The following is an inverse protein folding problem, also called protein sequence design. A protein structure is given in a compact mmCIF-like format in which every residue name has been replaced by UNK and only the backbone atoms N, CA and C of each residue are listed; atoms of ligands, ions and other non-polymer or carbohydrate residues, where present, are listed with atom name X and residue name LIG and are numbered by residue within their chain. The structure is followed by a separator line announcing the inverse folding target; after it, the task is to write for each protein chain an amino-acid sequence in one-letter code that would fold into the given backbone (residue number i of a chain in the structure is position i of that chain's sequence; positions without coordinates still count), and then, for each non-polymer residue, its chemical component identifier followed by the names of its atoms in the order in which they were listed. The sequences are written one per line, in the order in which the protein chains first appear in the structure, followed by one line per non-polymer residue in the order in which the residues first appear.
data_IF_754922207439
#
_entry.id   IF_754922207439
#
_cell.length_a   1.000
_cell.length_b   1.000
_cell.length_c   1.000
_cell.angle_alpha   90.00
_cell.angle_beta   90.00
_cell.angle_gamma   90.00
#
_symmetry.space_group_name_H-M   'P 1'
#
loop_
_entity.id
_entity.type
_entity.pdbx_description
1 polymer ?
#
# COMPACT_ATOMS: atom_id res chain seq x y z
N UNK A 1 2.99 12.11 12.49
CA UNK A 1 2.45 11.77 11.49
C UNK A 1 1.32 11.42 11.54
N UNK A 2 0.72 11.43 10.27
CA UNK A 2 -0.67 10.97 10.36
C UNK A 2 -0.35 9.38 9.64
N UNK A 3 -1.35 8.68 10.44
CA UNK A 3 -1.94 7.25 9.30
C UNK A 3 -1.82 7.12 7.98
N UNK A 4 -2.49 8.34 7.50
CA UNK A 4 -1.95 8.47 5.99
C UNK A 4 -0.53 8.63 5.07
N UNK A 5 0.01 9.37 6.02
CA UNK A 5 1.41 9.36 5.80
C UNK A 5 2.58 7.98 6.64
N UNK A 6 1.59 7.46 7.18
CA UNK A 6 2.54 5.83 7.14
C UNK A 6 1.91 5.09 6.50
N UNK A 7 0.88 5.11 5.82
CA UNK A 7 0.60 4.27 4.77
C UNK A 7 0.92 4.41 3.31
N UNK A 8 1.57 5.93 3.25
CA UNK A 8 2.25 6.35 1.88
C UNK A 8 3.38 5.64 1.94
N UNK A 9 4.42 6.18 3.35
CA UNK A 9 5.73 5.18 3.36
C UNK A 9 5.88 4.10 3.19
N UNK A 10 4.96 3.39 3.77
CA UNK A 10 4.35 1.67 3.30
C UNK A 10 4.76 1.39 2.29
N UNK A 11 4.01 1.95 1.12
CA UNK A 11 3.58 1.75 -0.01
C UNK A 11 5.24 2.20 -0.52
N UNK A 12 5.88 2.96 -0.42
CA UNK A 12 6.98 3.24 -1.09
C UNK A 12 8.35 2.10 -0.16
N UNK A 13 8.21 2.05 1.22
CA UNK A 13 9.18 0.70 1.48
C UNK A 13 8.46 -0.46 0.63
N UNK A 14 7.15 -1.08 0.40
CA UNK A 14 6.49 -2.03 -0.59
C UNK A 14 7.69 -1.96 -2.08
N UNK A 15 7.17 -0.99 -2.06
CA UNK A 15 7.47 -0.76 -3.91
C UNK A 15 9.25 -0.80 -4.09
N UNK A 16 9.30 -0.16 -3.12
CA UNK A 16 11.28 -0.17 -3.11
C UNK A 16 11.98 -1.51 -3.27
N UNK A 17 11.02 -2.30 -2.33
CA UNK A 17 11.76 -4.08 -1.74
C UNK A 17 11.75 -4.74 -3.02
N UNK A 18 10.61 -4.23 -4.54
CA UNK A 18 10.71 -4.83 -5.44
C UNK A 18 11.80 -4.86 -6.41
N UNK A 19 12.49 -3.74 -6.51
CA UNK A 19 13.59 -3.38 -6.71
C UNK A 19 14.90 -4.26 -6.25
N UNK A 20 15.08 -4.24 -4.90
CA UNK A 20 16.34 -4.36 -4.19
C UNK A 20 16.24 -6.10 -3.66
N UNK A 21 14.89 -6.61 -3.75
CA UNK A 21 14.90 -7.85 -3.19
C UNK A 21 15.31 -8.22 -2.02
N UNK A 22 15.30 -6.73 -0.84
CA UNK A 22 15.80 -7.16 0.69
C UNK A 22 14.55 -7.91 1.04
N UNK A 23 14.85 -8.20 2.22
CA UNK A 23 13.76 -8.90 3.13
C UNK A 23 12.91 -7.76 3.95
N UNK A 24 11.52 -7.94 4.17
CA UNK A 24 10.91 -6.88 4.74
C UNK A 24 12.06 -5.44 6.20
N UNK A 25 12.18 -6.90 6.93
CA UNK A 25 12.87 -6.36 8.26
C UNK A 25 13.82 -5.21 7.84
N UNK A 26 14.87 -5.77 6.84
CA UNK A 26 15.63 -5.10 6.31
C UNK A 26 15.48 -3.56 5.88
N UNK A 27 14.45 -3.48 4.84
CA UNK A 27 14.01 -2.57 3.86
C UNK A 27 13.52 -1.30 5.39
N UNK A 28 12.99 -1.62 5.91
CA UNK A 28 11.87 -1.04 7.06
C UNK A 28 13.27 -0.49 7.95
N UNK A 29 14.13 -0.99 8.43
CA UNK A 29 15.09 -0.95 9.18
C UNK A 29 16.27 -0.05 8.32
N UNK A 30 16.40 -0.12 7.56
CA UNK A 30 17.34 0.72 6.54
C UNK A 30 16.65 1.89 6.16
N UNK A 31 15.49 1.99 5.89
CA UNK A 31 14.72 3.37 5.42
C UNK A 31 14.35 3.98 6.00
N UNK A 32 14.10 3.94 7.55
CA UNK A 32 13.36 3.90 8.52
C UNK A 32 14.97 4.86 9.62
N UNK A 33 16.22 4.34 9.05
CA UNK A 33 17.16 4.88 9.45
C UNK A 33 17.18 6.19 10.31
N UNK A 34 17.59 6.78 11.02
CA UNK A 34 17.50 8.12 11.72
C UNK A 34 18.11 8.97 10.76
N UNK A 35 19.35 8.71 10.06
CA UNK A 35 20.02 9.74 8.83
C UNK A 35 19.75 9.74 7.76
N UNK A 36 19.29 8.71 7.71
CA UNK A 36 18.86 8.39 5.81
C UNK A 36 17.33 8.82 5.66
N UNK A 37 16.49 8.92 6.88
CA UNK A 37 15.17 9.31 6.47
C UNK A 37 15.35 10.63 6.43
N UNK A 38 16.26 11.70 7.17
CA UNK A 38 16.80 13.25 7.11
C UNK A 38 16.75 13.32 5.75
N UNK A 39 17.22 12.88 4.83
CA UNK A 39 17.63 12.66 3.57
C UNK A 39 17.01 12.92 2.76
N UNK A 40 15.41 11.71 3.25
CA UNK A 40 14.07 11.47 2.39
C UNK A 40 13.41 12.63 1.97
N UNK A 41 13.43 13.30 3.64
CA UNK A 41 12.69 14.65 3.51
C UNK A 41 13.01 15.51 2.41
N UNK A 42 13.83 16.15 1.98
CA UNK A 42 14.76 16.65 0.91
C UNK A 42 13.66 15.93 -0.53
N UNK A 43 13.18 14.70 -0.91
CA UNK A 43 12.38 14.47 -1.61
C UNK A 43 11.46 14.10 -1.71
N UNK A 44 10.77 13.88 -0.93
CA UNK A 44 9.42 13.64 -0.76
C UNK A 44 9.03 14.31 1.11
N UNK A 45 7.75 15.08 0.89
CA UNK A 45 7.45 15.50 1.99
C UNK A 45 6.44 15.33 3.38
N UNK A 46 6.61 13.59 2.47
CA UNK A 46 5.85 12.32 3.55
C UNK A 46 7.13 11.82 4.78
N UNK A 47 8.71 12.43 4.38
CA UNK A 47 9.61 12.37 5.06
C UNK A 47 9.91 13.18 5.68
N UNK A 48 9.73 13.93 5.73
CA UNK A 48 9.60 15.20 6.89
C UNK A 48 9.15 14.90 8.29
N UNK A 49 8.44 13.89 8.61
CA UNK A 49 8.05 13.69 9.76
C UNK A 49 8.33 12.15 10.24
N UNK A 50 8.87 11.68 11.27
CA UNK A 50 9.16 10.35 11.75
C UNK A 50 8.17 9.97 12.54
N UNK A 51 7.72 8.34 12.10
CA UNK A 51 6.31 7.76 12.52
C UNK A 51 6.90 7.73 13.67
N UNK A 52 5.80 7.15 14.82
CA UNK A 52 5.41 7.15 16.32
C UNK A 52 5.76 5.73 16.00
N UNK A 53 5.98 5.29 17.49
CA UNK A 53 6.31 3.56 17.80
C UNK A 53 4.70 2.87 17.46
N UNK A 54 3.31 3.62 17.29
CA UNK A 54 2.13 3.07 16.78
C UNK A 54 2.82 2.95 15.10
N UNK A 55 3.07 3.80 14.85
CA UNK A 55 3.07 3.69 13.30
C UNK A 55 4.55 3.02 12.75
N UNK A 56 5.08 2.95 13.29
CA UNK A 56 6.35 1.75 13.09
C UNK A 56 5.78 0.23 13.17
N UNK A 57 4.52 0.17 14.29
CA UNK A 57 3.91 -1.14 14.05
C UNK A 57 3.12 -1.72 13.16
N UNK A 58 2.20 -0.64 12.55
CA UNK A 58 1.73 -0.43 11.30
C UNK A 58 2.48 -0.83 10.27
N UNK A 59 3.40 0.02 10.23
CA UNK A 59 4.28 -0.35 8.54
C UNK A 59 4.97 -1.33 9.21
N UNK A 60 5.52 -1.87 9.97
CA UNK A 60 6.03 -3.30 9.93
C UNK A 60 5.09 -3.91 9.82
N UNK A 61 3.82 -4.39 10.20
CA UNK A 61 2.82 -5.19 10.08
C UNK A 61 2.29 -5.20 8.27
N UNK A 62 1.86 -4.16 7.86
CA UNK A 62 1.56 -3.80 6.38
C UNK A 62 3.06 -4.37 5.31
N UNK A 63 3.95 -4.14 5.87
CA UNK A 63 5.30 -4.22 4.80
C UNK A 63 5.47 -5.92 4.92
N UNK A 64 5.78 -6.13 5.93
CA UNK A 64 5.86 -7.84 6.19
C UNK A 64 4.66 -8.48 5.34
N UNK A 65 3.69 -8.24 5.93
CA UNK A 65 1.97 -9.03 5.73
C UNK A 65 1.88 -9.06 4.12
N UNK A 66 1.78 -7.77 3.53
CA UNK A 66 1.78 -7.91 2.05
C UNK A 66 3.37 -8.47 0.92
N UNK A 67 4.63 -8.28 2.00
CA UNK A 67 5.60 -9.30 1.28
C UNK A 67 5.20 -11.21 1.42
N UNK A 68 4.85 -11.35 2.23
CA UNK A 68 4.41 -12.90 2.72
C UNK A 68 2.73 -13.40 2.00
N UNK A 69 2.56 -12.47 1.41
CA UNK A 69 0.73 -12.54 0.57
C UNK A 69 0.87 -12.02 -0.57
N UNK A 70 2.07 -11.89 -1.21
CA UNK A 70 2.16 -11.33 -2.75
C UNK A 70 1.31 -12.00 -3.46
N UNK A 71 1.55 -13.52 -3.95
CA UNK A 71 0.80 -14.28 -4.59
C UNK A 71 -0.64 -14.25 -4.42
N UNK A 72 -1.07 -14.31 -3.52
CA UNK A 72 -2.55 -14.20 -2.88
C UNK A 72 -3.20 -12.43 -3.30
N UNK A 73 -2.72 -11.71 -2.52
CA UNK A 73 -2.89 -10.24 -3.39
C UNK A 73 -2.42 -10.12 -4.48
N UNK A 74 -1.99 -10.77 -5.63
CA UNK A 74 -2.18 -10.20 -6.87
C UNK A 74 -3.40 -11.45 -7.72
N UNK A 75 -3.54 -12.45 -6.91
CA UNK A 75 -4.69 -13.10 -7.32
C UNK A 75 -5.96 -12.46 -7.56
N UNK A 76 -6.09 -11.67 -6.42
CA UNK A 76 -7.15 -11.17 -6.02
C UNK A 76 -7.68 -9.51 -6.59
N UNK A 77 -6.18 -8.97 -6.94
CA UNK A 77 -6.00 -8.13 -8.02
C UNK A 77 -6.58 -8.33 -9.25
N UNK A 78 -5.81 -9.74 -10.55
CA UNK A 78 -6.53 -10.57 -11.45
C UNK A 78 -7.65 -10.79 -11.06
N UNK A 79 -8.29 -11.30 -10.07
CA UNK A 79 -9.57 -11.67 -10.57
C UNK A 79 -11.11 -11.03 -10.60
N UNK A 80 -10.13 -9.45 -10.08
CA UNK A 80 -11.35 -8.45 -10.21
C UNK A 80 -11.21 -7.33 -11.34
N UNK A 81 -10.16 -7.63 -11.89
CA UNK A 81 -9.57 -6.69 -13.17
C UNK A 81 -9.92 -6.92 -14.37
N UNK A 82 -11.28 -7.34 -14.65
CA UNK A 82 -12.10 -7.78 -15.78
C UNK A 82 -12.47 -7.02 -16.09
N UNK A 83 -11.91 -7.11 -18.04
CA UNK A 83 -11.46 -6.00 -19.06
C UNK A 83 -10.50 -4.95 -19.12
N UNK A 84 -9.45 -5.25 -17.86
CA UNK A 84 -8.60 -4.53 -18.05
C UNK A 84 -7.30 -5.48 -18.31
N UNK A 85 -6.19 -4.71 -18.74
CA UNK A 85 -5.00 -5.21 -19.30
C UNK A 85 -4.15 -5.76 -17.92
N UNK A 86 -3.97 -6.46 -17.15
CA UNK A 86 -2.89 -6.28 -16.09
C UNK A 86 -1.42 -5.82 -15.99
N UNK A 87 -1.11 -6.16 -17.66
CA UNK A 87 0.35 -5.90 -17.75
C UNK A 87 0.53 -4.88 -17.70
N UNK A 88 -0.35 -3.92 -17.89
CA UNK A 88 -0.93 -2.14 -18.35
C UNK A 88 -0.62 -1.67 -17.06
N UNK A 89 -0.57 -2.23 -15.51
CA UNK A 89 -0.61 -1.69 -14.64
C UNK A 89 0.58 -1.54 -13.68
N UNK A 90 0.60 -0.33 -13.56
CA UNK A 90 2.40 0.19 -13.20
C UNK A 90 2.15 -0.78 -11.56
N UNK A 91 3.71 -1.06 -11.81
CA UNK A 91 3.68 -1.54 -10.53
C UNK A 91 4.04 -0.85 -8.77
N UNK A 92 3.59 0.30 -8.94
CA UNK A 92 3.18 1.15 -7.89
C UNK A 92 1.98 1.25 -7.75
N UNK A 93 0.76 1.07 -8.53
CA UNK A 93 -0.15 0.89 -8.58
C UNK A 93 -0.87 -0.38 -8.28
N UNK A 94 -0.19 -1.69 -8.60
CA UNK A 94 -0.35 -2.68 -7.75
C UNK A 94 -0.30 -2.43 -6.72
N UNK A 95 0.95 -2.06 -5.95
CA UNK A 95 1.70 -1.81 -5.10
C UNK A 95 0.70 -1.27 -3.92
N UNK A 96 0.30 -0.44 -4.09
CA UNK A 96 -1.13 0.49 -3.42
C UNK A 96 -2.14 -0.54 -3.49
N UNK A 97 -2.55 -1.33 -4.40
CA UNK A 97 -3.94 -2.25 -4.24
C UNK A 97 -3.83 -3.32 -3.73
N UNK A 98 -2.06 -4.01 -3.47
CA UNK A 98 -2.26 -4.65 -2.61
C UNK A 98 -2.25 -4.58 -1.18
N UNK A 99 -1.84 -3.44 -1.05
CA UNK A 99 -1.66 -2.61 0.35
C UNK A 99 -3.00 -2.56 0.67
N UNK A 100 -3.76 -1.82 0.21
CA UNK A 100 -5.60 -1.86 0.10
C UNK A 100 -6.20 -3.34 0.87
N UNK A 101 -5.71 -3.97 -0.02
CA UNK A 101 -5.96 -5.38 -0.02
C UNK A 101 -5.80 -5.94 1.30
N UNK A 102 -4.28 -6.38 1.52
CA UNK A 102 -4.29 -6.66 2.70
C UNK A 102 -4.67 -5.89 4.20
N UNK A 103 -4.64 -4.07 3.95
CA UNK A 103 -5.37 -3.73 5.13
C UNK A 103 -6.79 -4.48 5.08
N UNK A 104 -7.65 -4.46 4.26
CA UNK A 104 -9.18 -4.69 4.12
C UNK A 104 -8.74 -6.10 4.75
N UNK A 105 -8.41 -7.29 4.73
CA UNK A 105 -8.71 -8.71 4.93
C UNK A 105 -7.84 -8.76 6.30
N UNK A 106 -7.08 -7.89 6.54
CA UNK A 106 -5.80 -8.53 8.27
C UNK A 106 -5.89 -7.19 9.08
N UNK A 107 -5.89 -6.04 8.80
CA UNK A 107 -6.48 -4.79 9.60
C UNK A 107 -7.24 -4.79 10.21
N UNK A 108 -7.67 -4.94 11.11
CA UNK A 108 -9.42 -5.14 11.95
C UNK A 108 -9.89 -3.41 12.30
N UNK A 109 -8.88 -3.00 12.03
CA UNK A 109 -8.89 -1.13 12.68
C UNK A 109 -9.01 -0.05 11.38
N UNK A 110 -8.53 -0.85 10.34
CA UNK A 110 -8.81 0.33 9.46
C UNK A 110 -10.47 -0.28 8.54
N UNK A 111 -11.23 0.71 8.50
CA UNK A 111 -12.54 0.08 8.07
C UNK A 111 -12.39 -0.11 6.29
N UNK A 112 -12.78 -0.91 5.65
CA UNK A 112 -12.49 -1.27 4.39
C UNK A 112 -12.99 0.21 3.33
N UNK A 113 -13.96 1.24 3.96
CA UNK A 113 -14.23 2.34 2.73
C UNK A 113 -13.16 3.39 3.11
N UNK A 114 -12.35 3.20 4.07
CA UNK A 114 -10.95 4.20 4.35
C UNK A 114 -9.94 3.80 3.48
N UNK A 115 -9.77 2.02 3.63
CA UNK A 115 -8.93 1.52 2.95
C UNK A 115 -8.90 1.82 1.16
N UNK A 116 -10.18 1.67 0.74
CA UNK A 116 -10.17 2.20 -0.53
C UNK A 116 -10.03 3.33 -0.66
N UNK A 117 -10.38 4.27 -0.18
CA UNK A 117 -11.00 5.91 -0.45
C UNK A 117 -9.03 6.34 -0.39
N UNK A 118 -8.04 5.94 0.57
CA UNK A 118 -6.68 5.96 0.71
C UNK A 118 -5.81 5.61 -0.62
N UNK A 119 -6.08 4.15 -1.30
CA UNK A 119 -6.02 3.97 -2.27
C UNK A 119 -6.10 4.53 -3.28
N UNK A 120 -6.91 5.01 -3.69
CA UNK A 120 -7.74 5.66 -4.89
C UNK A 120 -6.98 7.27 -4.91
N UNK A 121 -7.19 7.55 -3.58
CA UNK A 121 -5.93 9.03 -3.49
C UNK A 121 -4.54 8.82 -3.85
N UNK A 122 -3.79 7.91 -3.41
CA UNK A 122 -2.76 7.48 -3.41
C UNK A 122 -2.37 7.69 -5.26
N UNK A 123 -3.06 6.87 -6.06
CA UNK A 123 -3.48 6.42 -7.28
C UNK A 123 -3.22 7.77 -7.96
N UNK A 124 -4.21 8.43 -7.77
CA UNK A 124 -4.22 9.64 -8.15
C UNK A 124 -3.21 10.48 -8.72
N UNK A 125 -2.25 10.58 -7.26
CA UNK A 125 -1.41 11.52 -7.16
C UNK A 125 -0.16 10.94 -7.93
N UNK A 126 0.21 9.75 -7.61
CA UNK A 126 0.81 8.86 -8.55
C UNK A 126 0.98 8.55 -10.12
N UNK A 127 -0.36 8.56 -10.10
CA UNK A 127 -0.44 7.97 -11.84
C UNK A 127 -1.56 8.29 -12.38
N UNK A 128 -2.30 9.49 -11.78
CA UNK A 128 -3.47 10.39 -12.60
C UNK A 128 -4.70 10.05 -12.35
N UNK A 129 -5.78 10.63 -12.93
CA UNK A 129 -7.16 9.93 -12.39
C UNK A 129 -8.14 9.17 -12.91
N UNK A 130 -7.53 8.58 -14.31
CA UNK A 130 -7.78 7.81 -14.72
C UNK A 130 -7.68 6.11 -13.54
N UNK A 131 -5.99 6.42 -13.37
CA UNK A 131 -5.57 5.71 -12.14
C UNK A 131 -6.52 5.20 -11.34
N UNK A 132 -7.01 6.35 -10.70
CA UNK A 132 -7.78 6.16 -9.24
C UNK A 132 -8.94 5.68 -9.75
N UNK A 133 -9.90 5.76 -10.29
CA UNK A 133 -10.87 5.14 -11.23
C UNK A 133 -10.65 3.66 -11.20
N UNK A 134 -9.85 3.42 -11.95
CA UNK A 134 -9.60 2.09 -12.04
C UNK A 134 -9.16 1.40 -10.89
N UNK A 135 -8.59 1.63 -9.53
CA UNK A 135 -8.06 1.34 -8.75
C UNK A 135 -9.72 1.44 -7.78
N UNK A 136 -10.03 1.95 -7.98
CA UNK A 136 -11.69 2.16 -7.17
C UNK A 136 -12.88 1.09 -7.31
N UNK A 137 -12.54 0.69 -9.14
CA UNK A 137 -13.31 0.25 -9.27
C UNK A 137 -12.74 -1.76 -8.89
N UNK A 138 -12.29 -2.06 -8.67
CA UNK A 138 -10.94 -2.95 -8.58
C UNK A 138 -11.44 -3.06 -7.04
N UNK A 139 -10.85 -2.17 -6.01
CA UNK A 139 -11.46 -2.37 -4.21
C UNK A 139 -12.71 -2.65 -4.22
N UNK A 140 -13.30 -2.14 -5.00
CA UNK A 140 -14.76 -1.50 -4.90
C UNK A 140 -15.57 -3.11 -5.12
N UNK A 141 -15.33 -3.53 -6.06
CA UNK A 141 -15.62 -5.03 -6.34
C UNK A 141 -15.17 -6.29 -5.58
N UNK A 142 -13.97 -6.14 -5.27
CA UNK A 142 -13.06 -7.34 -4.25
C UNK A 142 -14.14 -6.95 -2.69
N UNK A 143 -14.38 -5.80 -2.25
CA UNK A 143 -14.72 -5.47 -1.04
C UNK A 143 -16.66 -6.12 -1.24
N UNK A 144 -17.19 -5.90 -1.86
CA UNK A 144 -18.74 -6.71 -2.42
C UNK A 144 -18.39 -7.64 -2.24
N UNK A 145 -17.27 -8.83 -2.62
CA UNK A 145 -16.95 -10.37 -2.73
C UNK A 145 -17.08 -10.82 -1.16
N UNK A 146 -16.45 -9.95 -0.79
CA UNK A 146 -16.51 -10.10 0.72
C UNK A 146 -17.52 -10.42 1.84
N UNK A 147 -17.75 -11.38 2.41
CA UNK A 147 -18.99 -12.26 3.04
C UNK A 147 -19.50 -10.55 4.28
N UNK A 148 -20.63 -10.83 4.09
CA UNK A 148 -20.83 -9.61 5.12
C UNK A 148 -20.42 -9.39 6.78
N UNK A 149 -20.21 -8.90 7.30
CA UNK A 149 -20.27 -9.11 8.83
C UNK A 149 -21.15 -8.94 9.72
N UNK A 150 -20.66 -10.06 10.17
CA UNK A 150 -22.22 -10.19 11.00
C UNK A 150 -21.94 -9.19 12.86
#
# INVERSE_FOLDING_TARGET
MTRANARELAVHLIYGREFTGEEPEQIVATRLNKEYYGLLAEENEVYSDRPSKAQMQYIDCVVSGVANRTEELNEQIQKFSIGWDVARISKLTRTIMQLAIFEILYVADVPTGVAISEAVRLAKMYDGDDTGSFVNGILGSFARSLPAEV
#
